data_IF_915905147608
#
_entry.id   IF_915905147608
#
_cell.length_a   1.000
_cell.length_b   1.000
_cell.length_c   1.000
_cell.angle_alpha   90.00
_cell.angle_beta   90.00
_cell.angle_gamma   90.00
#
_symmetry.space_group_name_H-M   'P 1'
#
loop_
_entity.id
_entity.type
_entity.pdbx_description
1 polymer ?
#
# COMPACT_ATOMS: atom_id res chain seq x y z
N UNK A 1 -1.13 -7.10 19.89
CA UNK A 1 -1.60 -6.68 18.18
C UNK A 1 -2.55 -5.50 18.44
N UNK A 2 -1.95 -4.54 18.10
CA UNK A 2 -2.59 -3.38 17.55
C UNK A 2 -4.31 -3.57 16.58
N UNK A 3 -5.08 -2.55 17.28
CA UNK A 3 -6.47 -2.66 16.82
C UNK A 3 -5.90 -1.61 14.79
N UNK A 4 -6.64 -2.58 14.42
CA UNK A 4 -6.81 -2.00 12.77
C UNK A 4 -7.51 -1.47 12.67
N UNK A 5 -7.20 -0.14 12.16
CA UNK A 5 -7.92 1.01 12.17
C UNK A 5 -8.89 1.29 10.47
N UNK A 6 -9.68 2.28 10.26
CA UNK A 6 -9.82 3.09 8.72
C UNK A 6 -9.08 3.71 8.52
N UNK A 7 -7.79 3.89 8.91
CA UNK A 7 -6.52 4.90 8.59
C UNK A 7 -5.73 4.07 7.35
N UNK A 8 -5.59 2.55 8.44
CA UNK A 8 -4.96 1.39 7.41
C UNK A 8 -5.41 1.18 6.61
N UNK A 9 -7.25 1.04 6.52
CA UNK A 9 -7.69 0.61 5.44
C UNK A 9 -7.57 1.87 4.33
N UNK A 10 -7.35 2.69 4.42
CA UNK A 10 -7.13 3.82 4.04
C UNK A 10 -5.29 3.81 3.19
N UNK A 11 -4.53 3.77 3.80
CA UNK A 11 -3.27 2.79 3.30
C UNK A 11 -3.14 1.72 2.75
N UNK A 12 -3.57 1.00 2.88
CA UNK A 12 -3.85 -0.44 2.04
C UNK A 12 -4.49 -0.49 0.91
N UNK A 13 -6.05 0.83 1.10
CA UNK A 13 -6.31 1.07 -0.91
C UNK A 13 -5.27 1.88 -1.50
N UNK A 14 -4.62 2.73 -1.13
CA UNK A 14 -3.73 3.10 -1.61
C UNK A 14 -2.74 2.57 -2.07
N UNK A 15 -1.79 1.25 -1.46
CA UNK A 15 -0.43 0.56 -1.81
C UNK A 15 -1.36 -0.46 -2.71
N UNK A 16 -2.76 -0.90 -2.93
CA UNK A 16 -3.22 -1.73 -3.68
C UNK A 16 -3.16 -0.69 -5.24
N UNK A 17 -3.61 0.48 -4.91
CA UNK A 17 -4.04 1.26 -6.22
C UNK A 17 -2.16 1.59 -6.69
N UNK A 18 -1.14 1.59 -6.10
CA UNK A 18 0.47 1.46 -6.69
C UNK A 18 0.38 0.20 -7.05
N UNK A 19 0.11 -0.97 -6.70
CA UNK A 19 0.02 -2.71 -7.42
C UNK A 19 -0.45 -2.50 -8.87
N UNK A 20 -1.47 -1.63 -8.51
CA UNK A 20 -2.15 -1.80 -10.10
C UNK A 20 -1.61 -1.63 -11.31
N UNK A 21 -1.17 -0.55 -11.24
CA UNK A 21 0.06 0.41 -12.24
C UNK A 21 0.91 -0.97 -12.80
N UNK A 22 1.16 -1.85 -11.62
CA UNK A 22 2.34 -3.23 -12.79
C UNK A 22 1.65 -4.37 -13.12
N UNK A 23 0.22 -4.39 -13.07
CA UNK A 23 -0.12 -5.25 -13.49
C UNK A 23 -0.20 -5.73 -15.26
N UNK A 24 0.29 -7.15 -15.56
CA UNK A 24 0.41 -7.76 -16.57
C UNK A 24 1.79 -7.34 -17.18
N UNK A 25 2.75 -6.07 -16.31
CA UNK A 25 3.93 -5.82 -16.25
C UNK A 25 4.94 -5.88 -15.98
N UNK A 26 4.27 -6.31 -14.88
CA UNK A 26 5.51 -6.95 -13.42
C UNK A 26 5.80 -8.74 -13.80
N UNK A 27 5.05 -9.47 -14.80
CA UNK A 27 5.17 -10.63 -15.07
C UNK A 27 6.60 -11.15 -15.36
N UNK A 28 7.25 -11.96 -14.21
CA UNK A 28 6.59 -13.11 -13.86
C UNK A 28 5.90 -13.04 -12.29
N UNK A 29 6.46 -12.03 -12.01
CA UNK A 29 6.66 -11.27 -10.68
C UNK A 29 4.98 -10.72 -10.53
N UNK A 30 4.39 -11.12 -9.01
CA UNK A 30 3.02 -10.18 -8.46
C UNK A 30 3.85 -8.81 -8.32
N UNK A 31 2.48 -8.27 -8.91
CA UNK A 31 2.59 -6.82 -9.20
C UNK A 31 1.89 -6.48 -7.35
N UNK A 32 2.87 -5.57 -6.57
CA UNK A 32 3.28 -5.38 -5.29
C UNK A 32 3.37 -3.70 -5.11
N UNK A 33 2.17 -2.87 -4.29
CA UNK A 33 2.24 -1.88 -4.02
C UNK A 33 2.69 -1.79 -2.55
N UNK A 34 3.41 -0.79 -2.44
CA UNK A 34 3.90 0.18 -0.61
C UNK A 34 3.56 1.35 -0.36
N UNK A 35 3.14 1.47 0.86
CA UNK A 35 3.04 2.71 1.43
C UNK A 35 3.53 2.54 2.43
N UNK A 36 4.59 3.78 2.75
CA UNK A 36 5.48 4.21 4.57
C UNK A 36 4.69 5.30 4.53
N UNK A 37 4.02 4.77 6.30
CA UNK A 37 4.01 6.26 6.84
C UNK A 37 5.02 6.60 8.07
N UNK A 38 5.06 7.76 8.75
CA UNK A 38 5.61 8.25 9.55
C UNK A 38 4.49 7.77 10.86
N UNK A 39 5.29 8.40 12.00
CA UNK A 39 4.55 8.30 13.58
C UNK A 39 3.19 9.02 13.48
N UNK A 40 2.98 10.12 12.87
CA UNK A 40 2.09 10.85 12.25
C UNK A 40 0.80 10.49 11.66
N UNK A 41 1.38 9.05 10.91
CA UNK A 41 0.74 8.27 9.99
C UNK A 41 0.28 9.19 8.53
N UNK A 42 1.43 10.27 8.23
CA UNK A 42 1.56 10.46 6.98
C UNK A 42 2.30 10.12 6.16
N UNK A 43 1.86 9.60 4.53
CA UNK A 43 2.83 8.85 3.71
C UNK A 43 4.57 9.94 3.55
N UNK A 44 5.18 8.92 3.58
CA UNK A 44 6.64 8.91 3.68
C UNK A 44 7.58 8.03 2.58
N UNK A 45 6.37 7.17 1.91
CA UNK A 45 7.21 6.93 0.92
C UNK A 45 6.36 5.51 0.55
#
# INVERSE_FOLDING_TARGET
MTAVTSVDLGHMAAALNLARRALGRAWPNPAVGCVAVDAEGRVAG
#
